data_IF_172311759605
#
_entry.id   IF_172311759605
#
_cell.length_a   1.000
_cell.length_b   1.000
_cell.length_c   1.000
_cell.angle_alpha   90.00
_cell.angle_beta   90.00
_cell.angle_gamma   90.00
#
_symmetry.space_group_name_H-M   'P 1'
#
loop_
_entity.id
_entity.type
_entity.pdbx_description
1 polymer ?
#
# COMPACT_ATOMS: atom_id res chain seq x y z
N UNK A 1 -13.38 5.19 -21.19
CA UNK A 1 -12.77 5.22 -19.65
C UNK A 1 -12.85 4.13 -19.43
N UNK A 2 -11.26 2.97 -19.39
CA UNK A 2 -11.21 1.67 -18.54
C UNK A 2 -11.79 2.01 -17.26
N UNK A 3 -12.59 1.13 -16.82
CA UNK A 3 -12.67 0.99 -15.46
C UNK A 3 -11.12 0.43 -13.94
N UNK A 4 -10.94 1.48 -13.29
CA UNK A 4 -10.10 1.48 -12.46
C UNK A 4 -9.93 0.05 -11.87
N UNK A 5 -11.34 -0.77 -11.39
CA UNK A 5 -11.47 -1.04 -10.99
C UNK A 5 -10.59 -2.59 -11.15
N UNK A 6 -10.33 -2.90 -12.04
CA UNK A 6 -9.44 -4.20 -12.70
C UNK A 6 -8.25 -3.55 -13.20
N UNK A 7 -7.36 -2.48 -12.56
CA UNK A 7 -5.56 -2.23 -12.58
C UNK A 7 -5.23 -3.03 -11.49
N UNK A 8 -5.63 -4.12 -11.59
CA UNK A 8 -5.03 -5.56 -10.44
C UNK A 8 -3.54 -5.42 -10.70
N UNK A 9 -2.67 -5.41 -11.47
CA UNK A 9 -1.45 -5.43 -11.61
C UNK A 9 -1.10 -3.48 -11.24
N UNK A 10 -0.99 -3.80 -10.14
CA UNK A 10 -0.24 -2.12 -9.54
C UNK A 10 -0.10 -2.11 -8.05
N UNK A 11 1.11 -1.44 -8.04
CA UNK A 11 1.34 -1.15 -6.30
C UNK A 11 1.01 0.50 -6.51
N UNK A 12 1.56 0.63 -4.72
CA UNK A 12 0.92 1.76 -3.98
C UNK A 12 1.76 2.28 -2.93
N UNK A 13 1.45 3.52 -2.67
CA UNK A 13 1.94 4.10 -1.51
C UNK A 13 0.49 4.48 -0.60
N UNK A 14 0.77 4.34 0.33
CA UNK A 14 -0.05 5.42 1.51
C UNK A 14 0.72 5.94 2.58
N UNK A 15 0.22 7.17 2.78
CA UNK A 15 0.81 8.14 3.81
C UNK A 15 -0.35 8.82 4.61
N UNK A 16 0.03 9.57 5.62
CA UNK A 16 -0.62 10.83 6.36
C UNK A 16 -0.20 11.47 5.97
N UNK A 17 -1.05 12.80 5.73
CA UNK A 17 -0.56 14.39 5.51
C UNK A 17 -0.90 14.90 7.27
N UNK A 18 0.09 15.96 7.50
CA UNK A 18 -0.53 16.36 8.85
C UNK A 18 -0.01 18.09 8.14
N UNK A 19 -0.63 19.10 8.47
CA UNK A 19 -0.18 20.19 8.39
C UNK A 19 -0.09 20.36 6.52
N UNK A 20 -0.74 20.13 5.94
CA UNK A 20 0.16 19.51 4.73
C UNK A 20 1.45 19.55 4.53
N UNK A 21 1.76 18.71 5.07
CA UNK A 21 3.26 18.09 4.99
C UNK A 21 3.35 16.42 5.32
N UNK A 22 4.08 15.83 4.71
CA UNK A 22 4.10 14.59 3.99
C UNK A 22 5.48 14.23 5.32
N UNK A 23 5.40 12.97 6.00
CA UNK A 23 6.71 12.93 6.29
C UNK A 23 7.33 11.50 5.99
N UNK A 24 8.62 11.40 5.55
CA UNK A 24 9.36 10.62 4.56
C UNK A 24 8.77 10.42 3.62
N UNK A 25 8.75 11.76 2.70
CA UNK A 25 8.22 11.65 1.51
C UNK A 25 9.45 10.64 0.80
N UNK A 26 10.72 11.11 0.83
CA UNK A 26 11.83 10.45 -0.31
C UNK A 26 11.38 8.49 0.21
N UNK A 27 11.20 8.53 0.74
CA UNK A 27 10.94 6.64 1.30
C UNK A 27 10.09 6.04 0.20
N UNK A 28 8.65 7.00 0.40
CA UNK A 28 8.02 6.77 0.08
C UNK A 28 8.33 6.63 -1.94
N UNK A 29 8.57 7.46 -2.32
CA UNK A 29 9.13 7.71 -3.60
C UNK A 29 10.38 6.51 -3.85
N UNK A 30 11.20 6.58 -3.38
CA UNK A 30 12.01 4.96 -3.37
C UNK A 30 11.33 3.82 -3.64
N UNK A 31 10.27 3.93 -3.04
CA UNK A 31 9.46 2.50 -3.03
C UNK A 31 8.45 2.23 -3.91
N UNK A 32 7.92 3.49 -4.56
CA UNK A 32 7.55 3.92 -5.49
C UNK A 32 7.96 3.30 -7.05
N UNK A 33 9.16 4.00 -7.08
CA UNK A 33 10.28 3.76 -7.92
C UNK A 33 10.49 2.08 -7.82
N UNK A 34 11.25 1.59 -7.21
CA UNK A 34 11.64 -0.17 -6.72
C UNK A 34 10.60 -0.80 -7.56
N UNK A 35 9.22 -0.30 -6.82
CA UNK A 35 8.34 -1.38 -7.22
C UNK A 35 8.09 -1.07 -8.64
N UNK A 36 8.16 0.22 -9.89
CA UNK A 36 7.49 0.31 -10.83
C UNK A 36 8.87 -0.09 -11.66
N UNK A 37 10.26 -0.30 -11.30
CA UNK A 37 11.17 -1.15 -12.13
C UNK A 37 10.88 -2.45 -11.96
N UNK A 38 10.36 -2.84 -10.63
CA UNK A 38 10.34 -3.96 -11.01
C UNK A 38 8.80 -4.41 -11.38
N UNK A 39 7.75 -3.68 -11.60
CA UNK A 39 6.73 -4.64 -12.03
C UNK A 39 6.35 -4.33 -13.55
N UNK A 40 7.17 -3.11 -14.05
CA UNK A 40 6.83 -2.55 -15.60
C UNK A 40 8.15 -1.96 -16.11
N UNK A 41 9.16 -2.53 -15.60
CA UNK A 41 10.51 -2.11 -16.05
C UNK A 41 10.91 -1.13 -16.55
N UNK A 42 10.36 0.23 -15.95
CA UNK A 42 10.18 1.38 -15.93
C UNK A 42 9.28 2.21 -14.63
N UNK A 43 10.13 3.37 -14.70
CA UNK A 43 9.38 4.28 -13.46
C UNK A 43 9.49 5.87 -13.76
N UNK A 44 8.44 6.73 -13.26
CA UNK A 44 8.28 7.54 -13.52
C UNK A 44 9.39 8.52 -12.88
N UNK A 45 9.83 10.22 -13.08
CA UNK A 45 10.49 10.73 -12.70
C UNK A 45 9.73 11.44 -11.20
N UNK A 46 10.72 11.21 -10.22
CA UNK A 46 10.47 11.49 -9.28
C UNK A 46 9.43 13.02 -8.45
N UNK A 47 10.21 14.28 -9.87
CA UNK A 47 9.18 15.53 -9.74
C UNK A 47 8.03 14.99 -10.35
N UNK A 48 7.90 14.56 -11.46
CA UNK A 48 6.33 14.53 -11.46
C UNK A 48 5.19 13.28 -10.63
N UNK A 49 5.75 12.50 -9.88
CA UNK A 49 5.18 12.06 -8.45
C UNK A 49 4.77 13.15 -7.75
N UNK A 50 6.20 13.94 -7.46
CA UNK A 50 5.39 15.06 -6.39
C UNK A 50 4.51 15.56 -7.00
N UNK A 51 4.55 16.08 -8.10
CA UNK A 51 3.88 17.09 -8.62
C UNK A 51 1.85 16.88 -8.76
N UNK A 52 2.02 15.14 -9.16
CA UNK A 52 0.42 14.58 -8.52
C UNK A 52 0.45 14.61 -6.91
N UNK A 53 1.75 14.32 -5.92
CA UNK A 53 1.26 14.22 -4.30
C UNK A 53 0.91 15.71 -4.52
N UNK A 54 1.59 17.00 -4.83
CA UNK A 54 1.35 18.11 -4.47
C UNK A 54 0.07 18.97 -4.39
N UNK A 55 -0.80 18.76 -5.93
CA UNK A 55 -1.75 19.04 -6.11
C UNK A 55 -2.90 18.38 -5.19
N UNK A 56 -2.53 16.84 -4.95
CA UNK A 56 -3.41 16.23 -4.32
C UNK A 56 -3.89 16.41 -2.94
N UNK A 57 -2.42 17.01 -2.43
CA UNK A 57 -2.60 17.76 -1.16
C UNK A 57 -2.60 19.32 -0.91
N UNK A 58 -2.83 20.28 -1.77
CA UNK A 58 -3.22 20.94 -2.30
C UNK A 58 -4.84 21.42 -2.10
N UNK A 59 -5.53 20.77 -3.13
CA UNK A 59 -6.63 20.82 -3.12
C UNK A 59 -7.71 20.09 -1.79
N UNK A 60 -6.68 19.35 -1.15
CA UNK A 60 -7.20 18.36 -0.13
C UNK A 60 -7.36 19.27 1.42
N UNK A 61 -8.00 18.79 2.99
CA UNK A 61 -7.96 19.13 3.85
C UNK A 61 -5.79 19.00 4.19
N UNK A 62 -6.35 20.12 5.19
CA UNK A 62 -4.65 20.41 5.88
C UNK A 62 -3.83 18.49 6.52
N UNK A 63 -5.20 18.12 6.80
CA UNK A 63 -4.83 16.79 6.88
C UNK A 63 -5.59 15.77 7.02
N UNK A 64 -4.95 14.78 5.77
CA UNK A 64 -5.74 13.90 5.11
C UNK A 64 -5.01 13.02 4.90
N UNK A 65 -5.42 11.29 4.72
CA UNK A 65 -4.69 10.49 4.19
C UNK A 65 -4.65 10.20 2.62
N UNK A 66 -3.43 9.97 2.20
CA UNK A 66 -3.00 10.08 0.38
C UNK A 66 -2.82 8.57 0.35
N UNK A 67 -3.59 8.34 -0.54
CA UNK A 67 -3.08 6.77 -1.33
C UNK A 67 -2.26 7.33 -2.77
N UNK A 68 -1.33 6.92 -3.58
CA UNK A 68 -0.99 7.14 -4.46
C UNK A 68 -0.50 5.46 -4.80
N UNK A 69 -1.08 5.55 -5.95
CA UNK A 69 -1.67 3.89 -6.79
C UNK A 69 -0.60 4.04 -8.13
N UNK A 70 0.04 3.76 -8.77
CA UNK A 70 0.45 3.23 -9.87
C UNK A 70 0.59 2.01 -10.65
N UNK A 71 0.35 1.87 -11.66
CA UNK A 71 -0.80 0.68 -12.58
C UNK A 71 -0.33 0.62 -13.74
N UNK A 72 -0.02 -0.55 -14.34
CA UNK A 72 -0.76 -0.13 -16.09
C UNK A 72 -1.49 -0.13 -16.68
N UNK A 73 -2.14 0.67 -17.50
CA UNK A 73 -3.10 1.09 -18.77
C UNK A 73 -4.03 -0.23 -19.29
N UNK A 74 -2.43 -1.36 -19.48
CA UNK A 74 -2.80 -2.62 -20.15
C UNK A 74 -3.48 -3.56 -19.09
N UNK A 75 -3.42 -3.29 -17.69
CA UNK A 75 -4.12 -3.93 -16.39
C UNK A 75 -3.20 -5.59 -16.23
N UNK A 76 -3.96 -6.54 -15.56
CA UNK A 76 -3.73 -7.55 -15.23
C UNK A 76 -3.98 -8.57 -16.12
N UNK A 77 -3.03 -10.10 -15.84
CA UNK A 77 -3.56 -10.98 -16.86
C UNK A 77 -2.57 -10.79 -18.41
N UNK A 78 -2.08 -9.74 -18.65
CA UNK A 78 -1.14 -9.82 -19.75
C UNK A 78 0.13 -9.32 -19.86
N UNK A 79 0.82 -9.67 -20.73
CA UNK A 79 2.21 -9.73 -20.75
C UNK A 79 2.60 -8.31 -21.34
N UNK A 80 1.89 -7.06 -22.17
CA UNK A 80 1.66 -5.86 -22.27
C UNK A 80 1.86 -5.37 -21.20
N UNK A 81 1.82 -5.12 -19.98
CA UNK A 81 1.73 -4.77 -19.11
C UNK A 81 3.22 -4.25 -18.32
N UNK A 82 4.05 -5.09 -19.33
CA UNK A 82 5.59 -5.34 -18.71
C UNK A 82 6.10 -4.23 -20.17
N UNK A 83 7.25 -3.38 -19.52
CA UNK A 83 8.33 -2.58 -20.32
C UNK A 83 7.28 -0.92 -20.61
N UNK A 84 6.60 -0.96 -20.09
CA UNK A 84 5.29 0.35 -20.04
C UNK A 84 5.42 1.63 -19.37
N UNK A 85 5.27 2.70 -19.66
CA UNK A 85 5.50 3.89 -18.79
C UNK A 85 4.19 3.74 -17.82
N UNK A 86 4.40 3.71 -16.75
CA UNK A 86 2.88 3.70 -16.30
C UNK A 86 2.56 5.09 -15.48
N UNK A 87 1.14 4.74 -15.12
CA UNK A 87 0.30 6.02 -14.74
C UNK A 87 -0.05 5.78 -13.52
N UNK A 88 -0.43 6.66 -12.27
CA UNK A 88 -0.58 7.41 -11.30
C UNK A 88 -2.19 7.72 -11.35
N UNK A 89 -2.56 7.26 -9.86
CA UNK A 89 -3.82 7.84 -9.42
C UNK A 89 -3.53 8.04 -7.93
N UNK A 90 -3.69 8.90 -7.55
CA UNK A 90 -3.32 9.92 -6.13
C UNK A 90 -5.25 10.10 -5.88
N UNK A 91 -5.21 9.26 -4.45
CA UNK A 91 -6.56 9.27 -3.74
C UNK A 91 -6.59 10.19 -2.11
N UNK A 92 -7.33 10.84 -2.04
CA UNK A 92 -7.33 11.54 -0.68
C UNK A 92 -8.59 10.52 0.42
N UNK A 93 -8.20 10.37 1.79
CA UNK A 93 -9.38 10.40 2.58
C UNK A 93 -9.63 11.05 3.90
N UNK A 94 -10.01 11.12 4.83
CA UNK A 94 -9.98 11.66 5.96
C UNK A 94 -8.95 10.61 6.72
N UNK A 95 -7.84 11.63 7.39
CA UNK A 95 -6.66 11.74 7.93
C UNK A 95 -7.26 10.21 9.07
N UNK A 96 -6.35 9.26 9.41
CA UNK A 96 -6.23 8.85 10.58
C UNK A 96 -5.15 8.51 11.75
N UNK A 97 -5.39 8.40 12.89
CA UNK A 97 -3.93 8.68 14.12
C UNK A 97 -4.32 7.21 14.29
N UNK A 98 -4.57 5.95 13.74
CA UNK A 98 -4.29 4.62 14.15
C UNK A 98 -4.96 5.05 15.51
N UNK A 99 -5.14 2.98 15.81
CA UNK A 99 -5.74 2.50 17.45
C UNK A 99 -5.36 3.53 18.34
N UNK A 100 -6.49 3.89 19.67
CA UNK A 100 -5.53 4.33 20.97
C UNK A 100 -5.39 3.48 21.89
N UNK A 101 -5.37 2.02 21.51
CA UNK A 101 -5.12 1.49 22.38
C UNK A 101 -4.18 -0.15 22.13
N UNK A 102 -4.21 -1.01 23.00
CA UNK A 102 -3.13 -2.20 22.55
C UNK A 102 -4.44 -2.65 22.17
N UNK A 103 -3.74 -3.71 20.97
CA UNK A 103 -4.65 -4.39 19.59
C UNK A 103 -4.53 -5.95 20.19
N UNK A 104 -5.51 -6.92 20.36
CA UNK A 104 -5.70 -8.53 20.47
C UNK A 104 -5.49 -8.89 18.78
N UNK A 105 -4.49 -10.00 18.87
CA UNK A 105 -4.33 -10.60 17.41
C UNK A 105 -4.59 -12.21 17.36
N UNK A 106 -5.14 -11.82 15.74
CA UNK A 106 -5.43 -13.76 15.77
C UNK A 106 -3.73 -14.00 15.61
N UNK A 107 -3.32 -15.01 15.31
CA UNK A 107 -2.17 -15.96 14.82
C UNK A 107 -2.48 -16.58 13.80
N UNK A 108 -1.99 -16.45 12.15
CA UNK A 108 -2.85 -16.81 10.99
C UNK A 108 -1.33 -17.11 10.22
N UNK A 109 -1.42 -18.37 10.28
CA UNK A 109 -0.70 -19.39 8.97
C UNK A 109 -0.63 -18.60 7.05
N UNK A 110 0.19 -17.55 6.96
CA UNK A 110 0.29 -16.89 5.62
C UNK A 110 1.41 -16.16 5.49
N UNK A 111 1.86 -16.61 4.16
CA UNK A 111 2.80 -15.69 3.48
C UNK A 111 2.67 -15.48 1.85
N UNK A 112 2.13 -13.41 2.23
CA UNK A 112 1.83 -12.91 0.55
C UNK A 112 3.17 -12.78 -0.47
N UNK A 113 3.05 -13.11 -1.87
CA UNK A 113 3.69 -13.28 -2.45
C UNK A 113 4.33 -11.98 -3.16
N UNK A 114 5.74 -11.53 -3.05
CA UNK A 114 6.29 -10.50 -3.58
C UNK A 114 6.12 -9.37 -1.88
N UNK A 115 6.50 -9.90 -1.31
CA UNK A 115 6.33 -9.36 0.02
C UNK A 115 7.29 -7.92 0.15
N UNK A 116 8.45 -7.65 -0.40
CA UNK A 116 8.90 -6.37 -0.80
C UNK A 116 8.14 -5.43 -0.91
N UNK A 117 7.25 -5.58 -2.32
CA UNK A 117 6.35 -4.69 -3.29
C UNK A 117 5.16 -4.72 -2.21
N UNK A 118 4.76 -3.41 -2.01
CA UNK A 118 3.29 -2.76 -1.69
C UNK A 118 2.51 -2.46 -2.87
N UNK A 119 2.08 -4.08 -3.31
CA UNK A 119 0.68 -4.39 -3.87
C UNK A 119 -0.37 -4.33 -4.12
N UNK A 120 -1.63 -4.60 -5.15
CA UNK A 120 -3.02 -4.45 -4.63
C UNK A 120 -3.80 -5.49 -4.29
N UNK A 121 -2.92 -7.01 -5.12
CA UNK A 121 -3.24 -7.98 -5.07
C UNK A 121 -3.26 -8.89 -3.45
N UNK A 122 -4.03 -8.24 -2.60
CA UNK A 122 -3.61 -8.50 -1.24
C UNK A 122 -4.99 -8.94 -0.97
N UNK A 123 -6.07 -9.62 -1.73
CA UNK A 123 -7.30 -9.77 -0.40
C UNK A 123 -7.19 -10.93 0.35
N UNK A 124 -6.65 -11.39 0.50
CA UNK A 124 -5.63 -12.69 1.42
C UNK A 124 -5.98 -11.52 2.99
N UNK A 125 -5.31 -10.61 3.09
CA UNK A 125 -5.25 -9.63 4.12
C UNK A 125 -6.62 -9.51 4.68
N UNK A 126 -7.32 -8.84 4.23
CA UNK A 126 -8.79 -8.34 4.15
C UNK A 126 -9.46 -9.38 4.47
N UNK A 127 -9.02 -10.29 4.30
CA UNK A 127 -10.11 -11.83 4.27
C UNK A 127 -9.38 -12.27 6.00
N UNK A 128 -8.45 -12.36 5.65
CA UNK A 128 -7.81 -12.57 7.70
C UNK A 128 -8.16 -11.71 8.62
N UNK A 129 -8.32 -10.52 8.42
CA UNK A 129 -8.79 -9.44 9.55
C UNK A 129 -10.32 -9.63 9.57
N UNK A 130 -10.73 -9.99 8.51
CA UNK A 130 -12.16 -10.43 8.58
C UNK A 130 -12.61 -11.60 9.56
N UNK A 131 -11.59 -12.88 9.57
CA UNK A 131 -11.43 -14.07 10.23
C UNK A 131 -11.26 -13.11 11.79
N UNK A 132 -10.10 -12.84 11.80
CA UNK A 132 -9.93 -12.43 13.47
C UNK A 132 -10.78 -11.66 14.08
N UNK A 133 -11.82 -10.62 13.59
CA UNK A 133 -13.21 -9.54 13.88
C UNK A 133 -14.09 -10.96 14.53
N UNK A 134 -14.23 -11.83 13.71
CA UNK A 134 -15.13 -12.39 13.57
C UNK A 134 -15.03 -13.66 14.86
N UNK A 135 -13.61 -13.83 15.23
CA UNK A 135 -13.31 -14.62 16.53
C UNK A 135 -13.34 -13.21 17.80
N UNK A 136 -13.72 -12.64 17.72
CA UNK A 136 -13.54 -11.13 18.88
C UNK A 136 -12.03 -10.89 18.98
N UNK A 137 -11.24 -10.65 17.93
CA UNK A 137 -9.64 -10.29 17.75
C UNK A 137 -10.04 -9.10 17.22
N UNK A 138 -9.00 -8.16 17.07
CA UNK A 138 -9.02 -6.42 16.54
C UNK A 138 -8.62 -6.71 15.14
N UNK A 139 -7.23 -7.50 15.18
CA UNK A 139 -6.73 -8.09 13.83
C UNK A 139 -5.88 -9.20 13.62
N UNK A 140 -5.15 -9.40 12.42
CA UNK A 140 -4.39 -10.93 12.16
C UNK A 140 -2.95 -10.84 12.79
N UNK A 141 -2.16 -11.43 13.20
CA UNK A 141 -0.79 -11.66 12.84
C UNK A 141 -0.56 -12.20 12.13
N UNK A 142 0.47 -12.73 10.97
CA UNK A 142 0.93 -13.69 10.49
C UNK A 142 2.30 -14.42 10.97
N UNK A 143 1.79 -15.73 10.96
CA UNK A 143 2.96 -16.99 11.09
C UNK A 143 3.53 -17.27 9.51
N UNK A 144 4.92 -17.16 9.26
CA UNK A 144 5.19 -17.38 8.23
C UNK A 144 5.44 -19.15 7.90
N UNK A 145 5.95 -19.98 7.10
CA UNK A 145 6.17 -21.12 6.95
C UNK A 145 7.14 -22.10 7.83
N UNK A 146 8.24 -21.40 8.80
CA UNK A 146 8.94 -21.57 9.87
C UNK A 146 8.86 -21.08 11.30
N UNK A 147 7.23 -20.62 11.38
CA UNK A 147 6.45 -20.58 12.77
C UNK A 147 6.84 -19.25 13.54
N UNK A 148 7.53 -18.33 12.65
CA UNK A 148 8.43 -17.20 13.06
C UNK A 148 6.71 -16.05 12.82
N UNK A 149 6.83 -14.59 13.79
CA UNK A 149 5.93 -13.55 13.41
C UNK A 149 6.98 -12.92 12.07
N UNK A 150 5.65 -12.43 11.18
CA UNK A 150 6.42 -11.78 10.05
C UNK A 150 5.92 -10.07 9.82
N UNK A 151 4.52 -10.06 10.20
CA UNK A 151 3.86 -8.75 9.82
C UNK A 151 2.60 -9.18 9.83
N UNK A 152 1.46 -8.02 10.28
CA UNK A 152 0.31 -8.47 10.78
C UNK A 152 -0.65 -7.59 9.02
N UNK A 153 -1.96 -7.45 9.06
CA UNK A 153 -2.94 -7.19 7.91
C UNK A 153 -2.31 -6.37 7.10
N UNK A 154 -2.18 -5.11 7.56
CA UNK A 154 -1.99 -3.87 6.91
C UNK A 154 -0.02 -3.20 7.46
N UNK A 155 0.39 -3.52 8.51
CA UNK A 155 1.92 -3.12 9.39
C UNK A 155 2.35 -3.74 10.12
N UNK A 156 3.38 -3.45 10.44
CA UNK A 156 4.92 -4.53 10.44
C UNK A 156 4.88 -4.78 11.89
N UNK A 157 5.50 -5.72 12.28
CA UNK A 157 5.47 -6.13 13.79
C UNK A 157 7.23 -5.23 14.21
N UNK A 158 6.96 -5.14 15.64
CA UNK A 158 8.61 -4.79 15.67
C UNK A 158 8.49 -5.04 17.67
N UNK A 159 9.43 -5.80 17.81
CA UNK A 159 9.67 -6.46 19.27
C UNK A 159 10.76 -5.12 19.92
N UNK A 160 10.58 -4.91 21.46
CA UNK A 160 11.67 -4.47 22.28
C UNK A 160 11.44 -4.78 23.64
N UNK A 161 12.67 -4.96 24.17
CA UNK A 161 12.49 -4.99 25.71
C UNK A 161 12.56 -3.90 26.55
#
# INVERSE_FOLDING_TARGET
MSPLAFAGFAHFTAMQVRDSKIKGLDLHLERLREASLAFFGRALPDEQLQSHIKTAVNEGAKDLSLTVTVFSHHGEFTANSMDVEPSVLARTGAPSDGPKGPLRLSAVAHERPLATIKHVGEAGKTYYLHQAIRQGFDDAAFVDSRGRLSEATIWNLVFWE
#
